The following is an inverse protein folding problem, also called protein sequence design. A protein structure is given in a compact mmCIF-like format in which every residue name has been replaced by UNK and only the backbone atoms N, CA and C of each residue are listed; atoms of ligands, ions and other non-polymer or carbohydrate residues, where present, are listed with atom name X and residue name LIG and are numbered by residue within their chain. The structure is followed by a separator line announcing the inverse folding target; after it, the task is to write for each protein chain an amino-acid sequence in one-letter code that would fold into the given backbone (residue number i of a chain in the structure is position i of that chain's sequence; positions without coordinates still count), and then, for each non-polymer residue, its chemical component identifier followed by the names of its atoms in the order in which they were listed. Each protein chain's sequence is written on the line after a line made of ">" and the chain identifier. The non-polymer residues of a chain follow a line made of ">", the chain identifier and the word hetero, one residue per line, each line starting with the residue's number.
data_IF_054839531774
#
_entry.id   IF_054839531774
#
_cell.length_a   1.000
_cell.length_b   1.000
_cell.length_c   1.000
_cell.angle_alpha   90.00
_cell.angle_beta   90.00
_cell.angle_gamma   90.00
#
_symmetry.space_group_name_H-M   'P 1'
#
loop_
_entity.id
_entity.type
_entity.pdbx_description
1 polymer ?
#
# COMPACT_ATOMS: atom_id res chain seq x y z
N UNK A 1 -2.08 -10.19 -3.02
CA UNK A 1 -1.79 -11.18 -1.25
C UNK A 1 -2.11 -12.04 -1.71
N UNK A 2 -1.48 -13.25 -1.78
CA UNK A 2 -1.63 -14.98 -1.26
C UNK A 2 -2.87 -15.71 -0.23
N UNK A 3 -3.00 -14.68 0.84
CA UNK A 3 -3.48 -15.21 1.31
C UNK A 3 -5.36 -13.55 1.82
N UNK A 4 -6.06 -13.53 1.83
CA UNK A 4 -7.07 -12.77 2.12
C UNK A 4 -7.60 -12.70 3.31
N UNK A 5 -7.35 -11.80 4.35
CA UNK A 5 -7.48 -11.83 5.51
C UNK A 5 -8.68 -11.39 5.67
N UNK A 6 -9.67 -12.83 6.09
CA UNK A 6 -11.19 -12.25 6.22
C UNK A 6 -11.19 -11.00 7.59
N UNK A 7 -12.44 -10.48 7.37
CA UNK A 7 -12.90 -9.43 8.24
C UNK A 7 -12.92 -9.94 9.66
N UNK A 8 -12.84 -11.30 9.97
CA UNK A 8 -13.38 -11.43 11.72
C UNK A 8 -12.09 -12.28 12.01
N UNK A 9 -11.39 -12.83 11.18
CA UNK A 9 -9.15 -12.70 11.31
C UNK A 9 -9.15 -11.38 11.82
N UNK A 10 -9.34 -10.87 10.73
CA UNK A 10 -8.60 -9.16 11.49
C UNK A 10 -9.06 -8.71 12.92
N UNK A 11 -10.29 -8.64 12.98
CA UNK A 11 -10.57 -8.43 14.30
C UNK A 11 -10.25 -8.98 16.00
N UNK A 12 -9.89 -10.22 15.31
CA UNK A 12 -9.31 -10.95 16.25
C UNK A 12 -8.43 -10.75 16.47
N UNK A 13 -7.43 -10.48 15.59
CA UNK A 13 -5.88 -10.49 15.75
C UNK A 13 -5.93 -8.93 16.51
N UNK A 14 -6.59 -7.86 15.78
CA UNK A 14 -6.28 -6.74 17.01
C UNK A 14 -6.37 -6.93 18.36
N UNK A 15 -7.42 -7.68 18.62
CA UNK A 15 -8.15 -7.45 20.26
C UNK A 15 -6.50 -8.21 20.61
N UNK A 16 -6.30 -9.38 20.10
CA UNK A 16 -5.41 -10.44 20.52
C UNK A 16 -3.73 -9.54 20.57
N UNK A 17 -3.73 -8.98 19.96
CA UNK A 17 -2.09 -7.79 19.52
C UNK A 17 -3.01 -6.40 20.85
N UNK A 18 -3.87 -5.98 21.08
CA UNK A 18 -4.10 -4.98 22.02
C UNK A 18 -3.97 -5.87 23.28
N UNK A 19 -4.54 -6.78 23.64
CA UNK A 19 -4.55 -7.37 24.74
C UNK A 19 -2.85 -8.16 25.45
N UNK A 20 -2.01 -8.49 24.63
CA UNK A 20 -0.34 -9.05 24.36
C UNK A 20 0.68 -7.54 24.95
N UNK A 21 -0.02 -6.07 24.20
CA UNK A 21 0.90 -5.12 24.23
C UNK A 21 0.60 -4.69 25.78
N UNK A 22 -1.04 -4.95 26.07
CA UNK A 22 -1.16 -4.61 27.37
C UNK A 22 -1.04 -5.43 28.63
N UNK A 23 -0.05 -6.37 28.80
CA UNK A 23 0.37 -7.49 29.38
C UNK A 23 1.64 -7.22 29.05
N UNK A 24 2.39 -6.89 27.75
CA UNK A 24 4.34 -6.49 27.69
C UNK A 24 4.49 -5.28 27.81
N UNK A 25 3.66 -4.23 28.13
CA UNK A 25 3.85 -2.41 28.13
C UNK A 25 4.40 -2.02 26.97
N UNK A 26 4.24 -3.07 25.88
CA UNK A 26 4.38 -2.51 24.56
C UNK A 26 3.79 -2.51 23.35
N UNK A 27 4.35 -1.73 22.81
CA UNK A 27 2.85 -0.97 21.49
C UNK A 27 2.54 -2.34 20.59
N UNK A 28 1.39 -2.47 20.32
CA UNK A 28 0.46 -3.57 19.71
C UNK A 28 1.12 -3.55 18.02
N UNK A 29 1.21 -4.93 17.91
CA UNK A 29 2.02 -4.89 16.46
C UNK A 29 0.74 -4.87 15.46
N UNK A 30 -0.72 -4.91 15.64
CA UNK A 30 -1.16 -4.42 14.85
C UNK A 30 -2.75 -3.54 15.31
N UNK A 31 -3.39 -3.08 14.66
CA UNK A 31 -4.18 -1.95 15.63
C UNK A 31 -5.35 -2.06 14.57
N UNK A 32 -6.61 -1.97 15.33
CA UNK A 32 -8.29 -2.02 14.83
C UNK A 32 -7.64 -1.45 13.16
N UNK A 33 -7.49 0.02 13.90
CA UNK A 33 -7.59 1.30 12.07
C UNK A 33 -6.51 0.66 11.35
N UNK A 34 -5.36 -0.25 11.36
CA UNK A 34 -4.77 -0.38 10.34
C UNK A 34 -5.44 -2.18 9.54
N UNK A 35 -5.77 -3.12 10.29
CA UNK A 35 -7.16 -3.87 9.94
C UNK A 35 -7.59 -3.39 9.49
N UNK A 36 -8.82 -2.05 9.73
CA UNK A 36 -9.88 -1.86 9.17
C UNK A 36 -9.54 -1.20 7.56
N UNK A 37 -8.31 -0.25 7.43
CA UNK A 37 -7.87 0.19 6.48
C UNK A 37 -6.94 -0.90 5.30
N UNK A 38 -6.27 -1.80 5.86
CA UNK A 38 -5.66 -2.53 4.90
C UNK A 38 -6.54 -3.82 4.23
N UNK A 39 -7.71 -3.55 4.39
CA UNK A 39 -8.75 -4.39 3.59
C UNK A 39 -9.55 -3.57 2.47
N UNK A 40 -9.24 -2.35 2.31
CA UNK A 40 -10.06 -1.33 1.80
C UNK A 40 -8.94 -1.00 0.21
N UNK A 41 -9.29 -1.42 -0.61
CA UNK A 41 -8.85 -1.38 -2.23
C UNK A 41 -9.76 -0.08 -2.26
N UNK A 42 -8.77 1.27 -2.27
CA UNK A 42 -9.26 2.30 -3.15
C UNK A 42 -8.91 2.87 -4.34
N UNK A 43 -9.91 2.44 -5.46
CA UNK A 43 -9.41 3.19 -7.27
C UNK A 43 -9.77 4.23 -7.24
N UNK A 44 -8.80 5.33 -7.33
CA UNK A 44 -9.10 6.25 -8.12
C UNK A 44 -8.69 6.88 -9.32
N UNK A 45 -10.02 7.19 -9.83
CA UNK A 45 -10.12 7.46 -11.09
C UNK A 45 -8.69 8.81 -11.76
N UNK A 46 -8.08 8.78 -12.72
CA UNK A 46 -7.57 9.93 -13.21
C UNK A 46 -8.18 10.49 -14.31
N UNK A 47 -9.15 10.36 -14.35
CA UNK A 47 -9.75 11.29 -15.55
C UNK A 47 -9.79 12.65 -15.48
N UNK A 48 -10.44 13.14 -14.26
CA UNK A 48 -10.13 14.69 -14.03
C UNK A 48 -8.73 15.27 -14.72
N UNK A 49 -7.53 14.35 -14.69
CA UNK A 49 -6.49 14.65 -14.47
C UNK A 49 -5.97 14.99 -15.96
N UNK A 50 -6.66 13.67 -16.91
CA UNK A 50 -6.28 13.87 -18.42
C UNK A 50 -7.04 14.74 -19.41
N UNK A 51 -8.41 15.03 -18.67
CA UNK A 51 -9.38 16.14 -19.04
C UNK A 51 -8.52 17.48 -18.99
N UNK A 52 -7.80 17.67 -18.28
CA UNK A 52 -7.63 19.22 -17.82
C UNK A 52 -6.70 19.50 -17.80
N UNK A 53 -5.61 18.43 -18.70
CA UNK A 53 -3.73 18.50 -18.73
C UNK A 53 -3.80 18.01 -20.45
N UNK A 54 -3.10 18.70 -21.30
CA UNK A 54 -2.70 18.11 -22.77
C UNK A 54 -1.96 17.33 -22.88
N UNK A 55 -1.58 16.01 -21.70
CA UNK A 55 -0.82 14.96 -21.15
C UNK A 55 -1.19 13.73 -20.91
N UNK A 56 -0.13 12.49 -21.64
CA UNK A 56 -0.70 11.30 -21.59
C UNK A 56 -0.09 10.78 -20.19
N UNK A 57 -0.80 9.94 -19.76
CA UNK A 57 -0.20 9.06 -18.21
C UNK A 57 0.48 7.45 -19.01
N UNK A 58 1.74 7.75 -18.71
CA UNK A 58 3.09 6.59 -18.92
C UNK A 58 2.08 5.40 -17.69
N UNK A 59 2.26 4.42 -18.64
CA UNK A 59 2.09 2.89 -17.74
C UNK A 59 2.79 3.29 -16.13
N UNK A 60 2.71 2.35 -14.86
CA UNK A 60 3.74 2.45 -14.96
C UNK A 60 4.93 1.27 -14.97
N UNK A 61 4.48 0.61 -15.46
CA UNK A 61 5.77 -0.41 -16.20
C UNK A 61 6.47 0.34 -17.12
N UNK A 62 6.50 1.00 -17.66
CA UNK A 62 7.29 1.49 -18.67
C UNK A 62 7.99 2.86 -18.47
N UNK A 63 7.17 3.50 -17.16
CA UNK A 63 8.06 4.58 -15.88
C UNK A 63 9.18 4.10 -15.19
N UNK A 64 8.89 2.76 -14.78
CA UNK A 64 9.69 1.93 -13.69
C UNK A 64 11.53 1.43 -14.81
N UNK A 65 10.80 0.74 -16.12
CA UNK A 65 11.90 0.42 -16.95
C UNK A 65 12.78 1.65 -17.96
N UNK A 66 12.02 2.86 -17.72
CA UNK A 66 12.60 4.19 -18.58
C UNK A 66 13.65 4.87 -17.07
N UNK A 67 12.90 4.51 -15.78
CA UNK A 67 13.90 5.13 -14.73
C UNK A 67 15.45 4.18 -14.55
N UNK A 68 15.14 2.91 -14.49
CA UNK A 68 16.10 2.19 -14.52
C UNK A 68 16.85 2.18 -15.20
N UNK A 69 16.71 2.13 -16.28
CA UNK A 69 17.51 2.47 -17.99
C UNK A 69 18.49 3.56 -17.84
N UNK A 70 17.74 5.06 -17.43
CA UNK A 70 18.71 6.04 -17.41
C UNK A 70 19.79 6.16 -15.81
N UNK A 71 19.16 5.42 -15.14
CA UNK A 71 19.91 5.19 -13.65
C UNK A 71 21.49 4.70 -14.45
N UNK A 72 21.03 3.79 -14.86
CA UNK A 72 22.17 2.62 -15.44
C UNK A 72 23.24 3.35 -16.42
N UNK A 73 22.46 3.80 -17.16
CA UNK A 73 23.29 4.93 -18.38
C UNK A 73 23.94 5.87 -17.16
N UNK A 74 23.86 6.83 -16.42
CA UNK A 74 24.63 7.77 -15.54
C UNK A 74 25.32 7.07 -15.05
N UNK A 75 25.23 5.59 -14.24
CA UNK A 75 26.50 4.97 -13.29
C UNK A 75 27.68 4.58 -14.59
N UNK A 76 27.46 3.91 -15.98
CA UNK A 76 28.45 3.77 -16.92
C UNK A 76 29.34 4.60 -17.24
N UNK A 77 28.90 6.24 -16.90
CA UNK A 77 29.13 7.14 -17.81
C UNK A 77 30.37 7.92 -16.45
#
# INVERSE_FOLDING_TARGET
>A
PKFKLGKWLGEIGWRVAEAYAKLSRKQPAITRDVIRSSGRFYAYSSQKLLETVDMKLMPVKESVERTAKLFLEEIKK
#
